data_IF_864537116971
#
_entry.id   IF_864537116971
#
_cell.length_a   1.000
_cell.length_b   1.000
_cell.length_c   1.000
_cell.angle_alpha   90.00
_cell.angle_beta   90.00
_cell.angle_gamma   90.00
#
_symmetry.space_group_name_H-M   'P 1'
#
loop_
_entity.id
_entity.type
_entity.pdbx_description
1 polymer ?
#
# COMPACT_ATOMS: atom_id res chain seq x y z
N UNK A 1 -4.08 -9.06 31.41
CA UNK A 1 -4.05 -8.16 29.92
C UNK A 1 -2.27 -8.95 29.33
N UNK A 2 -2.22 -9.77 28.16
CA UNK A 2 -0.93 -9.73 28.02
C UNK A 2 -0.76 -8.97 26.79
N UNK A 3 0.21 -8.35 27.33
CA UNK A 3 0.91 -7.21 26.28
C UNK A 3 1.15 -7.83 25.56
N UNK A 4 0.45 -7.39 23.55
CA UNK A 4 0.45 -8.21 22.98
C UNK A 4 2.11 -7.35 22.07
N UNK A 5 2.88 -7.74 22.03
CA UNK A 5 3.93 -6.79 20.98
C UNK A 5 3.18 -6.15 19.96
N UNK A 6 3.46 -5.13 19.75
CA UNK A 6 3.34 -4.14 18.78
C UNK A 6 4.18 -4.69 17.41
N UNK A 7 3.48 -5.42 16.63
CA UNK A 7 3.64 -5.81 14.93
C UNK A 7 4.81 -4.54 14.51
N UNK A 8 5.80 -4.98 14.06
CA UNK A 8 6.83 -3.51 13.68
C UNK A 8 5.88 -3.46 11.80
N UNK A 9 5.57 -2.46 11.15
CA UNK A 9 5.49 -2.12 10.21
C UNK A 9 6.34 -1.44 9.63
N UNK A 10 6.57 -1.73 8.41
CA UNK A 10 7.70 -0.63 7.49
C UNK A 10 6.69 -0.07 6.01
N UNK A 11 6.20 1.08 5.71
CA UNK A 11 5.96 1.53 4.56
C UNK A 11 6.84 2.06 4.02
N UNK A 12 6.64 1.73 2.21
CA UNK A 12 7.00 2.24 1.14
C UNK A 12 6.45 3.48 0.52
N UNK A 13 6.66 4.25 -0.07
CA UNK A 13 5.74 5.56 -0.47
C UNK A 13 6.86 6.24 -1.52
N UNK A 14 5.87 6.80 -2.01
CA UNK A 14 6.79 7.64 -3.45
C UNK A 14 6.21 9.21 -2.77
N UNK A 15 5.29 9.36 -3.90
CA UNK A 15 4.67 11.14 -3.41
C UNK A 15 3.48 11.80 -3.17
N UNK A 16 2.40 10.31 -3.29
CA UNK A 16 1.14 10.71 -2.92
C UNK A 16 0.91 9.88 -1.75
N UNK A 17 0.21 11.48 -0.52
CA UNK A 17 0.38 11.23 0.98
C UNK A 17 -0.69 10.53 1.56
N UNK A 18 -2.32 10.25 0.85
CA UNK A 18 -3.50 9.99 1.32
C UNK A 18 -3.21 8.53 2.30
N UNK A 19 -2.73 7.27 1.25
CA UNK A 19 -2.85 6.34 2.16
C UNK A 19 -1.39 6.43 3.30
N UNK A 20 -0.60 7.14 3.36
CA UNK A 20 0.48 7.26 3.98
C UNK A 20 -0.15 7.53 5.40
N UNK A 21 -0.88 9.05 5.03
CA UNK A 21 -1.20 9.92 5.74
C UNK A 21 -2.53 9.08 6.92
N UNK A 22 -2.71 8.24 6.48
CA UNK A 22 -4.39 7.81 7.26
C UNK A 22 -3.82 6.61 8.15
N UNK A 23 -2.75 5.70 7.41
CA UNK A 23 -1.82 4.63 8.28
C UNK A 23 -1.04 5.61 9.42
N UNK A 24 -0.63 6.66 8.83
CA UNK A 24 0.46 7.63 10.10
C UNK A 24 -0.76 7.98 11.56
N UNK A 25 -1.96 8.17 10.72
CA UNK A 25 -2.97 9.02 11.49
C UNK A 25 -3.55 7.56 12.75
N UNK A 26 -3.94 6.37 12.02
CA UNK A 26 -4.21 5.52 13.15
C UNK A 26 -3.28 4.99 14.01
N UNK A 27 -2.17 5.07 13.59
CA UNK A 27 -0.79 4.55 14.65
C UNK A 27 -0.52 5.78 15.49
N UNK A 28 -1.34 6.87 14.84
CA UNK A 28 -0.30 8.10 16.51
C UNK A 28 -1.92 7.81 17.42
N UNK A 29 -3.28 7.55 17.17
CA UNK A 29 -4.23 7.15 18.05
C UNK A 29 -4.63 6.24 18.80
N UNK A 30 -3.55 4.97 18.13
CA UNK A 30 -3.84 3.57 18.69
C UNK A 30 -4.55 2.74 17.98
N UNK A 31 -4.91 3.03 16.93
CA UNK A 31 -6.44 2.42 15.92
C UNK A 31 -5.74 1.36 15.13
N UNK A 32 -4.36 1.30 14.96
CA UNK A 32 -3.72 0.32 13.82
C UNK A 32 -3.08 -0.76 15.07
N UNK A 33 -3.41 -2.39 14.50
CA UNK A 33 -2.96 -3.73 15.53
C UNK A 33 -1.25 -3.58 15.10
N UNK A 34 -0.75 -2.98 15.32
CA UNK A 34 1.04 -2.59 15.04
C UNK A 34 1.27 -1.34 15.36
N UNK A 35 2.30 -0.95 15.03
CA UNK A 35 3.42 -0.07 15.01
C UNK A 35 4.08 0.52 13.95
N UNK A 36 4.04 1.60 13.51
CA UNK A 36 4.67 2.01 12.19
C UNK A 36 6.25 2.42 12.86
N UNK A 37 7.09 1.34 12.80
CA UNK A 37 8.44 1.73 12.88
C UNK A 37 9.29 2.69 11.85
N UNK A 38 9.39 2.49 10.51
CA UNK A 38 9.82 3.35 9.41
C UNK A 38 8.74 4.02 8.20
N UNK A 39 9.16 4.66 7.78
CA UNK A 39 8.55 5.37 6.31
C UNK A 39 10.10 4.98 5.15
N UNK A 40 9.36 4.60 4.27
CA UNK A 40 11.15 4.45 3.60
C UNK A 40 10.50 5.27 2.24
N UNK A 41 11.18 5.76 1.57
CA UNK A 41 10.52 6.97 0.85
C UNK A 41 11.54 6.81 -0.61
N UNK A 42 11.72 7.02 -2.10
CA UNK A 42 12.25 7.22 -3.22
C UNK A 42 12.59 9.13 -3.46
N UNK A 43 11.18 9.57 -2.80
CA UNK A 43 11.12 10.94 -2.82
C UNK A 43 11.14 11.79 -1.20
N UNK A 44 11.66 12.84 -1.36
CA UNK A 44 11.64 13.27 -0.15
C UNK A 44 10.64 14.19 0.64
N UNK A 45 9.34 14.50 -0.74
CA UNK A 45 8.26 15.35 -0.73
C UNK A 45 7.45 14.68 0.77
N UNK A 46 7.58 13.59 1.34
CA UNK A 46 6.61 13.03 2.12
C UNK A 46 7.45 13.79 3.71
N UNK A 47 8.47 13.48 3.50
CA UNK A 47 9.27 14.05 4.91
C UNK A 47 8.69 14.77 6.09
N UNK A 48 8.34 16.02 5.61
CA UNK A 48 7.57 17.10 6.34
C UNK A 48 6.40 16.29 7.24
N UNK A 49 5.86 15.62 6.23
CA UNK A 49 4.40 14.75 6.64
C UNK A 49 4.80 13.87 7.70
N UNK A 50 5.81 12.87 7.56
CA UNK A 50 5.85 11.52 8.55
C UNK A 50 6.95 12.62 9.89
N UNK A 51 7.77 13.47 9.78
CA UNK A 51 7.98 13.97 11.10
C UNK A 51 7.43 14.43 11.83
N UNK A 52 6.40 15.09 11.30
CA UNK A 52 5.60 15.37 12.53
C UNK A 52 4.17 14.04 13.59
N UNK A 53 4.55 13.13 12.78
CA UNK A 53 4.35 11.92 13.47
C UNK A 53 5.35 10.74 14.13
N UNK A 54 6.71 11.58 14.38
CA UNK A 54 7.75 11.29 15.26
C UNK A 54 8.30 9.59 14.81
N UNK A 55 7.77 9.40 13.28
CA UNK A 55 7.85 7.81 12.70
C UNK A 55 9.22 8.56 12.15
N UNK A 56 10.75 7.56 11.93
CA UNK A 56 11.86 7.46 10.91
C UNK A 56 11.34 7.85 9.71
N UNK A 57 12.25 8.64 9.00
CA UNK A 57 11.59 8.40 7.42
C UNK A 57 13.30 8.45 6.67
N UNK A 58 13.57 7.09 6.03
CA UNK A 58 14.57 6.97 5.50
C UNK A 58 13.91 7.49 3.44
N UNK A 59 15.16 8.67 3.31
CA UNK A 59 15.38 8.71 1.94
C UNK A 59 16.18 8.09 1.21
N UNK A 60 15.40 6.98 -0.05
CA UNK A 60 16.52 5.78 -0.30
C UNK A 60 16.24 6.61 -2.19
N UNK A 61 17.35 7.94 -3.13
CA UNK A 61 16.31 7.95 -4.19
C UNK A 61 16.88 6.76 -5.30
N UNK A 62 15.81 6.88 -6.13
CA UNK A 62 16.12 5.87 -7.05
C UNK A 62 17.20 5.90 -8.68
N UNK A 63 17.58 7.81 -8.87
CA UNK A 63 17.93 8.25 -9.62
C UNK A 63 19.85 7.41 -9.54
N UNK A 64 20.09 7.44 -10.67
CA UNK A 64 22.03 6.93 -10.94
C UNK A 64 21.93 5.73 -10.35
N UNK A 65 21.61 4.83 -10.28
CA UNK A 65 22.03 3.10 -9.78
C UNK A 65 20.80 2.39 -10.63
N UNK A 66 21.05 1.24 -10.56
CA UNK A 66 20.78 0.50 -10.93
C UNK A 66 19.21 -0.32 -10.10
N UNK A 67 18.34 -1.01 -10.61
CA UNK A 67 17.19 -1.52 -9.87
C UNK A 67 17.70 -2.25 -8.38
N UNK A 68 18.85 -3.22 -9.14
CA UNK A 68 19.13 -4.00 -8.14
C UNK A 68 19.86 -3.81 -6.93
N UNK A 69 21.07 -2.47 -7.35
CA UNK A 69 21.15 -1.67 -6.12
C UNK A 69 20.40 -1.05 -5.20
N UNK A 70 19.46 -0.63 -5.79
CA UNK A 70 18.22 0.35 -4.67
C UNK A 70 18.02 -0.88 -4.31
N UNK A 71 17.36 -2.04 -4.80
CA UNK A 71 16.47 -2.81 -4.05
C UNK A 71 17.33 -2.99 -2.78
N UNK A 72 18.68 -3.71 -3.25
CA UNK A 72 19.78 -4.17 -2.22
C UNK A 72 19.80 -3.16 -1.16
N UNK A 73 19.84 -1.90 -0.99
CA UNK A 73 19.77 -0.98 0.17
C UNK A 73 18.35 -0.45 0.81
N UNK A 74 17.07 -0.94 -0.38
CA UNK A 74 15.63 -0.79 0.20
C UNK A 74 15.51 -1.96 1.19
N UNK A 75 16.37 -3.22 1.06
CA UNK A 75 16.15 -4.78 1.65
C UNK A 75 16.58 -4.49 3.31
N UNK A 76 18.24 -3.96 2.81
CA UNK A 76 18.98 -3.74 4.26
C UNK A 76 18.17 -2.64 4.99
N UNK A 77 17.98 -1.31 4.40
CA UNK A 77 17.27 -0.58 5.87
C UNK A 77 15.90 -1.57 6.24
N UNK A 78 14.64 -2.08 5.30
CA UNK A 78 13.40 -2.99 5.46
C UNK A 78 13.87 -3.77 6.54
N UNK A 79 15.22 -4.76 6.92
CA UNK A 79 15.54 -5.51 7.79
C UNK A 79 16.30 -5.24 8.98
N UNK A 80 16.15 -3.58 9.01
CA UNK A 80 16.58 -2.87 10.47
C UNK A 80 15.74 -3.10 11.45
N UNK A 81 14.08 -2.89 10.45
CA UNK A 81 13.03 -2.88 11.40
C UNK A 81 12.30 -4.03 11.96
N UNK A 82 12.98 -5.12 10.85
CA UNK A 82 12.41 -6.72 11.32
C UNK A 82 10.68 -6.39 11.14
N UNK A 83 10.29 -6.27 9.94
CA UNK A 83 8.75 -5.82 10.07
C UNK A 83 7.74 -7.09 9.66
N UNK A 84 6.93 -6.91 10.52
CA UNK A 84 5.97 -8.34 10.74
C UNK A 84 4.95 -8.09 9.00
N UNK A 85 5.08 -6.54 8.77
CA UNK A 85 4.21 -6.26 7.13
C UNK A 85 4.75 -5.16 6.56
N UNK A 86 5.16 -5.13 5.39
CA UNK A 86 5.41 -4.52 4.67
C UNK A 86 4.82 -3.67 3.78
N UNK A 87 3.94 -2.43 3.94
CA UNK A 87 3.40 -1.40 3.01
C UNK A 87 3.58 -0.46 1.81
N UNK A 88 2.98 -1.43 1.00
CA UNK A 88 3.52 -0.27 -0.42
C UNK A 88 2.09 0.31 -0.68
N UNK A 89 2.51 1.78 0.18
CA UNK A 89 1.05 3.03 0.11
C UNK A 89 1.65 4.19 -0.84
N UNK A 90 1.40 3.49 -2.40
CA UNK A 90 1.59 4.16 -3.60
C UNK A 90 3.07 3.96 -3.87
N UNK A 91 3.67 2.92 -3.93
CA UNK A 91 4.47 3.10 -4.10
C UNK A 91 4.90 2.45 -5.52
N UNK A 92 5.32 3.65 -6.38
CA UNK A 92 5.24 3.75 -7.76
C UNK A 92 6.46 3.34 -8.59
N UNK A 93 7.38 1.69 -7.91
CA UNK A 93 7.93 1.14 -8.55
C UNK A 93 7.65 -0.68 -8.49
N UNK A 94 7.98 -1.37 -10.15
CA UNK A 94 7.74 -2.19 -9.63
C UNK A 94 9.01 -2.67 -9.29
N UNK A 95 8.86 -3.96 -7.69
CA UNK A 95 9.92 -4.37 -7.64
C UNK A 95 10.13 -5.45 -8.11
N UNK A 96 11.35 -6.36 -8.30
CA UNK A 96 11.83 -7.42 -8.73
C UNK A 96 11.39 -8.73 -8.01
N UNK A 97 11.33 -9.83 -9.00
CA UNK A 97 11.28 -11.24 -8.35
C UNK A 97 11.35 -11.99 -7.19
N UNK A 98 12.72 -11.38 -7.13
CA UNK A 98 13.70 -11.60 -6.15
C UNK A 98 13.80 -11.21 -5.14
N UNK A 99 13.16 -9.72 -5.34
CA UNK A 99 12.85 -8.87 -3.91
C UNK A 99 11.13 -9.13 -3.57
N UNK A 100 10.40 -9.41 -4.09
CA UNK A 100 9.12 -9.99 -4.05
C UNK A 100 9.36 -11.35 -3.24
N UNK A 101 10.00 -11.92 -3.73
CA UNK A 101 10.42 -14.11 -3.02
C UNK A 101 10.55 -13.40 -1.52
N UNK A 102 12.03 -12.98 -1.57
CA UNK A 102 12.78 -12.12 -0.02
C UNK A 102 11.33 -12.10 0.70
N UNK A 103 10.05 -11.30 0.72
CA UNK A 103 9.09 -11.10 1.49
C UNK A 103 8.02 -11.30 1.12
N UNK A 104 8.54 -12.36 0.74
CA UNK A 104 6.76 -13.05 0.63
C UNK A 104 5.91 -13.47 1.45
N UNK A 105 4.52 -12.68 1.18
CA UNK A 105 3.43 -13.09 2.04
C UNK A 105 3.24 -11.87 3.06
N UNK A 106 4.60 -10.77 3.10
CA UNK A 106 4.73 -9.51 3.65
C UNK A 106 4.81 -8.40 3.52
N UNK A 107 4.70 -8.45 2.16
CA UNK A 107 4.01 -7.12 1.20
C UNK A 107 2.65 -7.05 0.67
N UNK A 108 1.91 -5.64 1.13
CA UNK A 108 0.65 -5.50 0.88
C UNK A 108 1.12 -4.31 -0.21
N UNK A 109 0.31 -4.26 -1.24
CA UNK A 109 0.08 -3.00 -1.99
C UNK A 109 -1.68 -2.30 -2.22
N UNK A 110 -1.50 -1.25 -2.29
CA UNK A 110 -2.81 -0.35 -2.71
C UNK A 110 -2.74 -0.85 -4.18
N UNK A 111 -3.82 -0.84 -4.91
CA UNK A 111 -4.21 -0.86 -6.59
C UNK A 111 -5.12 0.34 -6.75
N UNK A 112 -5.28 1.20 -7.42
CA UNK A 112 -5.70 2.24 -7.43
C UNK A 112 -6.71 2.02 -8.92
N UNK A 113 -7.47 0.93 -8.66
CA UNK A 113 -8.43 0.34 -9.32
C UNK A 113 -9.34 -1.09 -8.88
N UNK A 114 -10.24 -1.38 -9.09
CA UNK A 114 -10.90 -2.48 -8.48
C UNK A 114 -10.90 -4.02 -9.91
N UNK A 115 -9.59 -4.32 -9.30
CA UNK A 115 -9.42 -5.40 -9.81
C UNK A 115 -10.03 -6.82 -10.36
N UNK A 116 -9.96 -7.06 -11.30
CA UNK A 116 -8.93 -6.81 -12.26
C UNK A 116 -9.35 -5.91 -13.23
N UNK A 117 -9.78 -5.33 -13.04
CA UNK A 117 -10.49 -4.08 -14.38
C UNK A 117 -9.07 -2.95 -14.11
N UNK A 118 -9.04 -2.36 -14.92
CA UNK A 118 -7.97 -0.98 -15.61
C UNK A 118 -6.88 -1.42 -14.93
N UNK A 119 -5.92 -2.39 -15.49
CA UNK A 119 -4.39 -2.63 -14.88
C UNK A 119 -3.42 -1.67 -15.52
N UNK A 120 -2.38 -1.12 -14.79
CA UNK A 120 -2.03 -0.36 -15.80
C UNK A 120 -1.91 1.02 -15.27
N UNK A 121 -1.32 2.03 -16.13
CA UNK A 121 -1.30 3.17 -15.91
C UNK A 121 -2.50 4.29 -15.88
N UNK A 122 -2.88 5.47 -14.75
CA UNK A 122 -4.21 6.22 -15.47
C UNK A 122 -5.47 5.03 -15.27
N UNK A 123 -5.74 4.69 -14.45
CA UNK A 123 -6.93 3.51 -14.35
C UNK A 123 -8.24 4.73 -14.11
N UNK A 124 -8.24 5.83 -13.63
CA UNK A 124 -8.97 6.48 -13.33
C UNK A 124 -9.58 7.59 -14.56
N UNK A 125 -8.24 8.09 -15.45
CA UNK A 125 -8.68 8.17 -16.43
C UNK A 125 -9.71 7.24 -17.63
N UNK A 126 -9.24 6.39 -17.79
CA UNK A 126 -9.43 5.15 -18.44
C UNK A 126 -11.08 5.00 -18.00
N UNK A 127 -11.19 4.76 -16.67
CA UNK A 127 -12.54 4.68 -16.09
C UNK A 127 -13.71 5.99 -16.67
N UNK A 128 -12.47 7.14 -17.07
CA UNK A 128 -14.06 8.07 -17.36
C UNK A 128 -13.83 7.99 -18.37
N UNK A 129 -13.22 7.67 -18.89
CA UNK A 129 -13.05 7.77 -20.64
C UNK A 129 -14.13 6.38 -21.30
N UNK A 130 -14.49 5.08 -20.28
CA UNK A 130 -14.90 4.11 -20.59
C UNK A 130 -16.37 4.91 -20.09
N UNK A 131 -16.65 5.80 -19.06
CA UNK A 131 -18.37 6.13 -18.76
C UNK A 131 -19.00 5.19 -18.00
N UNK A 132 -18.14 4.53 -17.01
CA UNK A 132 -18.00 3.47 -15.85
C UNK A 132 -19.10 4.63 -15.18
N UNK A 133 -19.27 3.08 -14.12
CA UNK A 133 -20.63 3.41 -13.70
C UNK A 133 -20.21 3.06 -11.46
N UNK A 134 -18.72 3.09 -11.84
CA UNK A 134 -18.25 2.80 -10.47
C UNK A 134 -16.71 2.48 -10.35
N UNK A 135 -15.90 3.22 -9.41
CA UNK A 135 -14.53 3.03 -9.01
C UNK A 135 -14.44 2.44 -8.31
N UNK A 136 -13.15 2.26 -8.02
CA UNK A 136 -12.82 1.09 -6.73
C UNK A 136 -11.18 1.26 -6.50
N UNK A 137 -10.78 0.20 -5.07
CA UNK A 137 -9.29 0.22 -4.73
C UNK A 137 -9.63 -1.08 -4.32
N UNK A 138 -8.36 -1.85 -4.81
CA UNK A 138 -7.59 -3.03 -4.29
C UNK A 138 -6.79 -3.29 -3.48
N UNK A 139 -6.76 -3.78 -2.21
CA UNK A 139 -5.40 -4.01 -1.72
C UNK A 139 -5.16 -5.86 -1.61
N UNK A 140 -3.74 -6.08 -1.88
CA UNK A 140 -3.64 -7.48 -2.38
C UNK A 140 -2.39 -7.68 -2.08
N UNK A 141 -1.63 -9.20 -1.70
CA UNK A 141 -0.22 -9.72 -1.45
C UNK A 141 0.51 -9.39 -2.88
N UNK A 142 1.57 -8.48 -2.92
CA UNK A 142 2.30 -8.94 -3.75
C UNK A 142 2.99 -9.83 -4.37
N UNK A 143 2.92 -10.22 -5.42
CA UNK A 143 3.43 -11.20 -6.31
C UNK A 143 4.38 -11.04 -7.53
N UNK A 144 5.17 -11.76 -8.26
CA UNK A 144 6.29 -11.58 -8.67
C UNK A 144 5.36 -11.01 -10.16
N UNK A 145 3.90 -11.14 -10.78
CA UNK A 145 3.32 -10.86 -11.66
C UNK A 145 1.97 -9.96 -11.44
N UNK A 146 2.91 -8.70 -11.82
CA UNK A 146 2.28 -7.32 -11.49
C UNK A 146 0.88 -7.19 -11.33
N UNK A 147 0.47 -6.99 -10.11
CA UNK A 147 -1.18 -6.24 -9.47
C UNK A 147 -1.83 -7.59 -9.47
N UNK A 148 -1.20 -9.00 -9.78
CA UNK A 148 -2.30 -10.51 -9.72
C UNK A 148 -2.05 -11.35 -8.46
N UNK A 149 -1.55 -10.57 -7.21
CA UNK A 149 -1.64 -11.40 -5.94
C UNK A 149 -3.10 -11.34 -5.49
N UNK A 150 -2.44 -12.03 -4.58
CA UNK A 150 -3.90 -12.35 -4.01
C UNK A 150 -4.66 -11.50 -3.20
N UNK A 151 -6.40 -11.20 -3.56
CA UNK A 151 -6.66 -9.94 -2.66
C UNK A 151 -7.21 -10.00 -1.49
N UNK A 152 -7.00 -8.91 -0.46
CA UNK A 152 -7.34 -8.96 0.86
C UNK A 152 -8.61 -8.07 0.89
N UNK A 153 -8.40 -7.13 0.74
CA UNK A 153 -9.48 -5.90 0.89
C UNK A 153 -9.86 -5.32 -0.61
N UNK A 154 -11.47 -4.84 -0.91
CA UNK A 154 -11.53 -4.13 -2.10
C UNK A 154 -13.18 -3.13 -1.57
N UNK A 155 -12.93 -2.34 -2.28
CA UNK A 155 -13.93 -1.32 -2.03
C UNK A 155 -14.81 -0.66 -3.53
N UNK A 156 -15.74 -0.05 -3.78
CA UNK A 156 -16.00 0.89 -4.81
C UNK A 156 -16.65 1.73 -4.57
N UNK A 157 -17.13 2.88 -4.67
CA UNK A 157 -17.71 3.68 -5.01
C UNK A 157 -18.35 4.05 -6.19
N UNK A 158 -19.84 4.61 -6.58
CA UNK A 158 -20.87 5.04 -7.53
C UNK A 158 -19.77 6.12 -7.68
N UNK A 159 -20.00 6.31 -9.62
CA UNK A 159 -19.86 7.09 -10.19
C UNK A 159 -20.59 7.42 -11.10
N UNK A 160 -21.00 8.74 -11.52
CA UNK A 160 -21.67 9.41 -12.95
C UNK A 160 -21.02 10.17 -13.76
N UNK A 161 -21.80 10.67 -14.55
CA UNK A 161 -21.64 11.63 -15.85
C UNK A 161 -21.08 12.69 -15.94
N UNK A 162 -21.45 13.42 -14.23
CA UNK A 162 -21.50 14.47 -13.53
C UNK A 162 -19.57 14.68 -13.36
N UNK A 163 -18.98 13.34 -13.25
CA UNK A 163 -17.90 13.01 -12.14
C UNK A 163 -16.51 13.65 -13.74
N UNK A 164 -16.21 14.41 -13.40
CA UNK A 164 -14.62 14.70 -14.55
C UNK A 164 -13.60 13.43 -13.94
N UNK A 165 -12.57 13.27 -14.70
CA UNK A 165 -11.47 12.24 -14.45
C UNK A 165 -10.84 12.82 -13.08
N UNK A 166 -10.65 14.21 -13.00
CA UNK A 166 -9.93 14.75 -11.98
C UNK A 166 -10.65 14.36 -10.12
N UNK A 167 -12.14 14.16 -10.85
CA UNK A 167 -13.26 14.01 -9.14
C UNK A 167 -13.19 12.65 -9.22
N UNK A 168 -13.13 11.93 -10.20
CA UNK A 168 -12.97 10.09 -9.86
C UNK A 168 -11.83 9.89 -9.29
N UNK A 169 -10.54 10.36 -9.75
CA UNK A 169 -9.26 10.14 -9.05
C UNK A 169 -9.44 10.88 -7.64
N UNK A 170 -9.81 11.99 -7.06
CA UNK A 170 -9.55 12.55 -5.99
C UNK A 170 -10.88 11.19 -4.66
N UNK A 171 -12.01 10.87 -5.45
CA UNK A 171 -12.80 9.95 -5.15
C UNK A 171 -12.32 8.66 -4.91
N UNK A 172 -11.53 8.28 -5.81
CA UNK A 172 -10.91 6.85 -5.75
C UNK A 172 -9.39 7.22 -4.60
N UNK A 173 -8.62 8.18 -4.40
CA UNK A 173 -7.89 8.37 -3.17
C UNK A 173 -8.31 8.04 -1.91
N UNK A 174 -10.19 8.53 -1.52
CA UNK A 174 -10.71 8.09 -0.39
C UNK A 174 -11.25 7.03 -0.40
N UNK A 175 -11.59 6.19 -1.34
CA UNK A 175 -11.46 4.28 -1.15
C UNK A 175 -10.01 3.85 -1.11
N UNK A 176 -9.15 4.53 -1.43
CA UNK A 176 -7.37 3.62 -1.54
C UNK A 176 -7.62 3.47 0.25
N UNK A 177 -7.48 4.97 0.78
CA UNK A 177 -6.87 4.71 2.24
C UNK A 177 -7.52 4.30 2.90
N UNK A 178 -9.35 4.07 2.51
CA UNK A 178 -9.62 3.22 3.68
C UNK A 178 -10.06 1.43 3.63
N UNK A 179 -9.39 0.92 2.16
CA UNK A 179 -9.31 -0.29 1.61
C UNK A 179 -7.93 -1.05 1.96
N UNK A 180 -6.58 -0.09 1.65
CA UNK A 180 -5.68 -0.23 2.63
C UNK A 180 -5.29 -0.22 3.96
N UNK A 181 -5.78 0.57 4.49
CA UNK A 181 -6.00 0.41 6.41
C UNK A 181 -7.09 -0.57 6.50
N UNK A 182 -8.40 -1.03 6.04
CA UNK A 182 -8.55 -2.25 6.47
C UNK A 182 -7.78 -3.68 6.08
N UNK A 183 -7.21 -3.41 4.66
CA UNK A 183 -6.18 -4.68 4.54
C UNK A 183 -4.96 -5.06 5.52
N UNK A 184 -4.19 -3.59 5.69
CA UNK A 184 -3.40 -4.20 6.79
C UNK A 184 -4.19 -4.29 8.27
N UNK A 185 -4.92 -3.60 8.59
CA UNK A 185 -5.64 -3.88 10.11
C UNK A 185 -6.09 -6.04 10.14
N UNK A 186 -6.41 -6.69 9.04
CA UNK A 186 -6.95 -7.61 8.72
C UNK A 186 -5.93 -8.51 9.13
N UNK A 187 -4.70 -8.03 8.13
CA UNK A 187 -3.38 -9.02 8.53
C UNK A 187 -2.78 -8.97 9.87
N UNK A 188 -2.64 -8.16 10.50
CA UNK A 188 -2.07 -7.37 11.44
C UNK A 188 -2.81 -8.19 12.85
N UNK A 189 -3.83 -8.62 12.20
CA UNK A 189 -5.42 -9.05 13.47
C UNK A 189 -5.47 -10.77 13.06
N UNK A 190 -4.22 -11.58 12.15
CA UNK A 190 -4.31 -12.70 11.80
C UNK A 190 -5.72 -13.02 10.80
N UNK A 191 -6.29 -12.25 10.57
CA UNK A 191 -7.75 -12.42 10.04
C UNK A 191 -7.52 -12.82 8.46
N UNK A 192 -6.49 -13.08 7.56
CA UNK A 192 -6.16 -12.95 6.46
C UNK A 192 -5.33 -14.99 6.35
N UNK A 193 -5.72 -15.50 5.63
CA UNK A 193 -5.11 -16.78 5.22
C UNK A 193 -5.41 -16.93 3.43
N UNK A 194 -4.27 -16.99 3.19
CA UNK A 194 -3.52 -17.41 2.04
C UNK A 194 -4.27 -18.99 1.53
N UNK A 195 -5.00 -18.69 0.12
CA UNK A 195 -5.20 -20.27 -0.17
C UNK A 195 -5.12 -20.60 -1.76
N UNK A 196 -3.90 -20.91 -2.48
CA UNK A 196 -3.61 -21.09 -3.27
C UNK A 196 -3.37 -19.24 -3.94
N UNK A 197 -4.17 -19.02 -5.18
CA UNK A 197 -4.12 -17.57 -5.30
C UNK A 197 -5.20 -16.47 -4.96
N UNK A 198 -6.10 -17.01 -3.75
CA UNK A 198 -6.95 -16.26 -3.00
C UNK A 198 -6.56 -16.19 -1.59
N UNK A 199 -7.60 -15.25 -0.68
CA UNK A 199 -7.38 -15.28 0.49
C UNK A 199 -8.83 -15.96 1.23
N UNK A 200 -8.72 -16.03 2.25
CA UNK A 200 -9.89 -16.53 3.25
C UNK A 200 -9.45 -15.18 3.96
N UNK A 201 -10.67 -14.44 4.01
CA UNK A 201 -10.64 -13.36 5.27
C UNK A 201 -11.65 -13.98 6.04
N UNK A 202 -11.86 -13.51 7.50
CA UNK A 202 -12.57 -13.67 8.62
C UNK A 202 -13.09 -12.27 9.25
N UNK A 203 -14.25 -11.92 9.43
CA UNK A 203 -15.10 -10.94 8.89
C UNK A 203 -15.13 -10.71 10.58
#
# INVERSE_FOLDING_TARGET
IVSRELRPIVICATREPHCLGELLLLDAVGELPGKIAAVISNHDTLRPLVERFEVPFHFLPHHEQSREAHEHQLAKLIDIYAPEVIVLARYMRVLSDHFVDRYSEKLINIHHSFLPAFVGAAPYQQAFERGVKVIGATAHYVTAELDAGPIIAQDVIPVDHNFSAKQMAQAGRDVEKIVLAKAVRLVLEDRVFMHGCRTVVFS
#
